data_IF_766327165773
#
_entry.id   IF_766327165773
#
_cell.length_a   1.000
_cell.length_b   1.000
_cell.length_c   1.000
_cell.angle_alpha   90.00
_cell.angle_beta   90.00
_cell.angle_gamma   90.00
#
_symmetry.space_group_name_H-M   'P 1'
#
loop_
_entity.id
_entity.type
_entity.pdbx_description
1 polymer ?
#
# COMPACT_ATOMS: atom_id res chain seq x y z
N UNK A 1 32.41 18.81 -20.08
CA UNK A 1 33.20 20.51 -20.16
C UNK A 1 32.01 21.31 -19.97
N UNK A 2 31.28 21.97 -18.89
CA UNK A 2 30.64 22.94 -18.77
C UNK A 2 30.64 23.59 -17.41
N UNK A 3 31.18 24.51 -16.70
CA UNK A 3 30.74 24.88 -15.42
C UNK A 3 29.52 25.60 -15.15
N UNK A 4 28.75 25.28 -13.86
CA UNK A 4 28.62 26.15 -12.83
C UNK A 4 27.83 27.81 -13.51
N UNK A 5 26.39 27.97 -12.82
CA UNK A 5 26.09 29.12 -11.86
C UNK A 5 26.07 29.17 -10.43
N UNK A 6 26.67 29.64 -9.74
CA UNK A 6 26.44 29.83 -8.51
C UNK A 6 25.10 31.13 -8.64
N UNK A 7 24.51 31.15 -7.35
CA UNK A 7 23.86 32.37 -6.65
C UNK A 7 23.67 32.31 -5.53
N UNK A 8 24.08 32.79 -4.36
CA UNK A 8 23.86 32.28 -2.95
C UNK A 8 23.12 33.16 -2.74
N UNK A 9 22.67 32.50 -0.87
CA UNK A 9 21.73 33.18 -0.53
C UNK A 9 21.57 32.57 1.11
N UNK A 10 22.31 32.61 2.16
CA UNK A 10 22.14 31.80 3.05
C UNK A 10 20.64 31.59 4.07
N UNK A 11 20.01 30.64 3.35
CA UNK A 11 18.64 30.32 4.44
C UNK A 11 19.10 29.96 5.94
N UNK A 12 18.95 30.93 6.48
CA UNK A 12 18.92 31.37 8.06
C UNK A 12 18.88 29.48 8.68
N UNK A 13 19.87 28.69 8.94
CA UNK A 13 20.27 27.71 9.55
C UNK A 13 20.38 27.89 11.28
N UNK A 14 18.99 27.89 11.62
CA UNK A 14 18.74 28.41 13.32
C UNK A 14 20.05 27.57 13.95
N UNK A 15 20.60 28.26 14.56
CA UNK A 15 21.72 27.30 15.46
C UNK A 15 21.21 26.22 16.75
N UNK A 16 21.97 24.98 16.45
CA UNK A 16 21.69 24.28 17.64
C UNK A 16 21.42 25.00 18.93
N UNK A 17 20.44 24.55 19.67
CA UNK A 17 20.28 25.13 21.05
C UNK A 17 21.27 25.18 21.62
N UNK A 18 21.90 26.50 22.13
CA UNK A 18 23.00 26.50 23.23
C UNK A 18 22.77 26.46 24.86
N UNK A 19 23.55 25.47 25.27
CA UNK A 19 23.42 25.27 26.60
C UNK A 19 23.36 26.85 27.36
N UNK A 20 22.42 27.18 27.93
CA UNK A 20 22.27 28.60 28.84
C UNK A 20 22.57 27.94 30.34
N UNK A 21 23.56 27.71 31.01
CA UNK A 21 23.41 27.17 32.55
C UNK A 21 22.19 27.94 33.33
N UNK A 22 21.70 27.47 34.24
CA UNK A 22 20.94 28.05 35.35
C UNK A 22 19.36 28.56 35.03
N UNK A 23 18.75 27.73 33.78
CA UNK A 23 17.28 27.41 34.46
C UNK A 23 16.70 25.68 34.12
N UNK A 24 16.11 25.40 35.30
CA UNK A 24 15.84 23.94 35.03
C UNK A 24 14.73 23.35 34.15
N UNK A 25 14.83 22.13 34.24
CA UNK A 25 14.41 21.41 32.31
C UNK A 25 13.05 22.23 32.39
N UNK A 26 12.58 22.88 31.82
CA UNK A 26 10.92 23.09 31.22
C UNK A 26 10.60 22.17 30.36
N UNK A 27 10.00 21.17 30.55
CA UNK A 27 9.29 20.07 28.96
C UNK A 27 8.66 21.10 28.01
N UNK A 28 9.09 21.15 26.93
CA UNK A 28 8.38 22.48 25.94
C UNK A 28 7.06 22.06 25.98
N UNK A 29 6.09 22.73 25.59
CA UNK A 29 4.62 22.49 25.71
C UNK A 29 4.17 21.99 24.06
N UNK A 30 3.45 21.35 24.26
CA UNK A 30 2.36 20.41 22.90
C UNK A 30 2.83 21.73 21.72
N UNK A 31 3.11 20.95 20.60
CA UNK A 31 3.37 21.83 19.23
C UNK A 31 5.29 21.93 19.31
N UNK A 32 5.84 21.09 18.85
CA UNK A 32 6.13 21.44 16.91
C UNK A 32 7.17 20.29 16.33
N UNK A 33 6.04 19.56 16.35
CA UNK A 33 6.68 18.32 15.39
C UNK A 33 6.09 17.73 13.90
N UNK A 34 4.79 19.15 14.22
CA UNK A 34 3.76 19.37 12.78
C UNK A 34 4.60 20.60 11.70
N UNK A 35 5.84 19.73 10.87
CA UNK A 35 6.64 20.52 9.98
C UNK A 35 6.75 19.63 8.83
N UNK A 36 6.05 20.82 7.78
CA UNK A 36 5.96 19.77 6.66
C UNK A 36 7.23 19.13 5.65
N UNK A 37 7.24 18.24 5.88
CA UNK A 37 8.07 17.56 5.20
C UNK A 37 9.53 16.95 5.83
N UNK A 38 8.96 16.88 7.67
CA UNK A 38 9.90 16.45 8.64
C UNK A 38 8.62 15.71 9.48
N UNK A 39 9.01 14.24 9.43
CA UNK A 39 8.16 13.19 9.52
C UNK A 39 8.52 12.95 11.04
N UNK A 40 7.51 12.68 11.90
CA UNK A 40 7.63 12.57 13.48
C UNK A 40 8.02 11.03 13.56
N UNK A 41 9.35 10.39 14.15
CA UNK A 41 9.72 9.47 14.63
C UNK A 41 9.66 9.14 15.90
N UNK A 42 9.02 10.04 16.61
CA UNK A 42 9.55 9.53 18.20
C UNK A 42 10.31 10.74 19.08
N UNK A 43 11.05 9.58 19.64
CA UNK A 43 12.42 10.58 20.56
C UNK A 43 13.24 9.91 20.59
N UNK A 44 14.77 10.17 20.73
CA UNK A 44 15.82 9.85 20.90
C UNK A 44 15.57 8.75 21.78
N UNK A 45 16.72 7.98 21.35
CA UNK A 45 16.75 6.64 22.89
C UNK A 45 18.08 6.45 23.15
N UNK A 46 18.52 6.36 24.57
CA UNK A 46 19.13 5.98 25.01
C UNK A 46 19.67 4.28 25.54
N UNK A 47 20.58 3.53 24.10
CA UNK A 47 20.69 2.65 23.94
C UNK A 47 21.41 2.08 25.75
N UNK A 48 22.24 2.81 26.46
CA UNK A 48 22.67 2.51 27.77
C UNK A 48 21.77 2.66 28.73
N UNK A 49 21.19 3.47 28.83
CA UNK A 49 19.89 3.73 29.70
C UNK A 49 18.90 3.05 29.40
N UNK A 50 19.07 2.21 28.14
CA UNK A 50 17.73 1.72 27.62
C UNK A 50 15.98 2.42 27.91
N UNK A 51 16.48 4.10 27.96
CA UNK A 51 15.50 4.56 27.96
C UNK A 51 15.13 6.10 27.00
N UNK A 52 13.97 6.22 26.76
CA UNK A 52 14.04 7.59 25.82
C UNK A 52 14.56 8.72 26.11
N UNK A 53 15.62 9.79 25.39
CA UNK A 53 15.78 11.02 25.75
C UNK A 53 14.93 11.92 25.52
N UNK A 54 14.99 13.06 25.98
CA UNK A 54 14.15 14.26 25.62
C UNK A 54 14.52 14.19 24.39
N UNK A 55 12.98 15.50 23.57
CA UNK A 55 13.48 15.71 22.27
C UNK A 55 12.58 15.31 20.72
N UNK A 56 12.69 15.82 19.82
CA UNK A 56 12.00 14.88 18.95
C UNK A 56 13.18 13.91 17.86
N UNK A 57 12.64 13.30 17.20
CA UNK A 57 13.26 12.54 16.41
C UNK A 57 12.36 12.83 14.90
N UNK A 58 12.61 13.97 14.62
CA UNK A 58 12.30 14.47 12.83
C UNK A 58 13.27 14.11 12.25
N UNK A 59 12.76 13.37 11.02
CA UNK A 59 12.92 12.49 9.77
C UNK A 59 13.11 13.47 8.45
N UNK A 60 13.83 14.14 7.82
CA UNK A 60 13.84 14.87 6.79
C UNK A 60 12.81 13.71 5.59
N UNK A 61 11.66 14.26 5.65
CA UNK A 61 11.08 12.92 4.32
C UNK A 61 11.58 13.49 2.54
N UNK A 62 12.58 14.11 2.47
CA UNK A 62 13.29 13.82 1.12
C UNK A 62 13.91 12.86 1.06
N UNK A 63 14.57 12.45 2.46
CA UNK A 63 15.64 11.08 2.28
C UNK A 63 15.02 9.77 1.58
N UNK A 64 13.44 10.21 1.71
CA UNK A 64 12.37 8.93 1.38
C UNK A 64 12.39 9.05 -0.51
N UNK A 65 12.61 9.83 -1.27
CA UNK A 65 12.49 10.13 -2.60
C UNK A 65 13.52 8.60 -3.11
N UNK A 66 14.13 8.38 -2.88
CA UNK A 66 14.66 7.20 -3.26
C UNK A 66 14.11 5.72 -3.13
N UNK A 67 15.06 4.94 -2.02
CA UNK A 67 14.49 3.47 -1.53
C UNK A 67 14.99 4.15 -0.25
N UNK A 68 14.26 3.12 0.41
CA UNK A 68 14.18 2.81 2.01
C UNK A 68 14.24 1.06 2.06
N UNK A 69 14.80 0.97 3.42
CA UNK A 69 14.73 -0.85 3.43
C UNK A 69 14.87 -0.88 5.02
N UNK A 70 13.56 -0.90 5.39
CA UNK A 70 13.62 -1.17 7.06
C UNK A 70 14.03 -3.21 7.37
N UNK A 71 14.85 -3.26 8.46
CA UNK A 71 14.78 -4.54 8.57
C UNK A 71 15.44 -5.18 10.02
N UNK A 72 15.35 -5.92 10.45
CA UNK A 72 15.39 -6.35 11.90
C UNK A 72 14.11 -7.72 12.18
N UNK A 73 14.14 -8.21 13.20
CA UNK A 73 13.40 -9.55 13.60
C UNK A 73 12.03 -9.30 13.53
N UNK A 74 11.20 -10.72 13.76
CA UNK A 74 9.38 -10.43 14.21
C UNK A 74 9.95 -9.70 15.82
N UNK A 75 8.53 -8.83 15.98
CA UNK A 75 8.76 -8.35 16.95
C UNK A 75 9.79 -7.30 16.94
N UNK A 76 10.76 -6.55 16.57
CA UNK A 76 11.46 -5.31 16.66
C UNK A 76 11.07 -3.86 16.18
N UNK A 77 9.34 -3.63 16.10
CA UNK A 77 9.14 -3.01 15.50
C UNK A 77 8.86 -2.36 14.33
N UNK A 78 9.31 -3.12 13.13
CA UNK A 78 9.13 -3.00 12.15
C UNK A 78 8.10 -2.27 11.33
N UNK A 79 6.92 -2.78 11.47
CA UNK A 79 5.59 -2.82 11.29
C UNK A 79 5.06 -1.32 11.98
N UNK A 80 5.11 -1.40 13.10
CA UNK A 80 5.23 0.28 14.11
C UNK A 80 6.00 1.06 13.26
N UNK A 81 7.11 0.94 12.67
CA UNK A 81 8.10 2.18 12.19
C UNK A 81 6.95 2.46 10.82
N UNK A 82 6.94 1.19 9.69
CA UNK A 82 6.35 1.71 8.85
C UNK A 82 5.06 2.43 8.93
N UNK A 83 4.20 1.92 9.97
CA UNK A 83 2.76 2.67 10.30
C UNK A 83 2.90 4.34 10.67
N UNK A 84 4.01 4.49 11.14
CA UNK A 84 4.13 5.67 11.62
C UNK A 84 4.72 6.74 10.58
N UNK A 85 5.64 5.74 9.34
CA UNK A 85 5.67 6.71 8.22
C UNK A 85 4.49 7.19 7.43
N UNK A 86 3.62 5.70 7.61
CA UNK A 86 2.35 6.67 6.58
C UNK A 86 1.10 6.94 7.17
N UNK A 87 1.51 7.36 8.71
CA UNK A 87 0.56 8.49 9.38
C UNK A 87 1.71 10.28 9.12
N UNK A 88 2.48 9.68 9.06
CA UNK A 88 3.31 11.00 8.96
C UNK A 88 3.03 11.28 7.59
N UNK A 89 3.37 10.78 6.56
CA UNK A 89 3.38 10.90 5.06
C UNK A 89 1.59 11.14 4.47
N UNK A 90 0.29 11.36 4.99
CA UNK A 90 -0.67 11.39 5.09
C UNK A 90 -0.93 12.32 5.78
N UNK A 91 -0.35 12.78 6.62
CA UNK A 91 -0.39 14.45 7.13
C UNK A 91 0.37 15.03 6.61
N UNK A 92 1.31 14.93 5.97
CA UNK A 92 1.84 15.90 5.00
C UNK A 92 0.83 15.74 3.39
N UNK A 93 0.05 15.14 3.06
CA UNK A 93 -0.55 15.14 2.22
C UNK A 93 -0.17 14.24 1.30
N UNK A 94 0.65 13.28 1.44
CA UNK A 94 1.32 12.38 0.74
C UNK A 94 0.80 10.63 0.59
N UNK A 95 0.21 10.88 -0.55
CA UNK A 95 -0.55 9.30 -0.98
C UNK A 95 0.27 8.21 -0.41
N UNK A 96 -0.02 7.02 0.00
CA UNK A 96 0.13 6.08 0.34
C UNK A 96 -0.45 4.72 -0.34
N UNK A 97 0.28 4.08 -0.93
CA UNK A 97 0.11 2.46 -1.43
C UNK A 97 0.77 1.57 -1.12
N UNK A 98 0.15 0.84 0.13
CA UNK A 98 1.02 -0.55 0.87
C UNK A 98 0.75 -1.99 0.12
N UNK A 99 1.49 -2.69 -0.07
CA UNK A 99 1.01 -4.09 0.02
C UNK A 99 1.72 -4.57 1.15
N UNK A 100 0.34 -5.51 1.71
CA UNK A 100 0.64 -6.46 3.14
C UNK A 100 0.42 -7.69 3.18
N UNK A 101 1.46 -8.34 2.48
CA UNK A 101 1.35 -9.82 2.31
C UNK A 101 0.72 -10.43 4.09
N UNK A 102 1.37 -10.09 5.46
CA UNK A 102 1.11 -10.50 6.79
C UNK A 102 -0.46 -10.14 6.98
N UNK A 103 -1.18 -8.76 6.77
CA UNK A 103 -2.46 -8.49 6.93
C UNK A 103 -2.72 -7.79 8.54
N UNK A 104 -1.35 -7.39 8.96
CA UNK A 104 -1.43 -6.29 9.96
C UNK A 104 -1.47 -5.26 9.91
N UNK A 105 -1.27 -4.50 8.71
CA UNK A 105 -1.59 -2.85 8.02
C UNK A 105 -3.07 -2.31 8.17
N UNK A 106 -3.94 -3.21 7.74
CA UNK A 106 -5.19 -2.80 8.55
C UNK A 106 -5.92 -2.42 9.77
N UNK A 107 -4.82 -2.74 10.91
CA UNK A 107 -4.68 -2.09 11.83
C UNK A 107 -4.75 -0.30 11.87
N UNK A 108 -4.16 0.27 11.18
CA UNK A 108 -4.16 1.93 11.11
C UNK A 108 -5.74 2.28 11.01
N UNK A 109 -6.64 1.63 10.67
CA UNK A 109 -8.16 2.09 10.79
C UNK A 109 -8.36 2.18 11.93
N UNK A 110 -8.18 1.07 12.79
CA UNK A 110 -8.94 1.18 14.22
C UNK A 110 -8.15 2.62 15.28
N UNK A 111 -7.96 3.68 14.72
CA UNK A 111 -8.10 4.90 15.41
C UNK A 111 -8.97 5.37 15.93
N UNK A 112 -9.23 5.92 16.68
CA UNK A 112 -10.10 6.51 16.97
C UNK A 112 -10.18 7.79 18.00
N UNK A 113 -10.66 9.03 17.14
CA UNK A 113 -10.71 10.28 17.75
C UNK A 113 -11.14 10.64 19.27
N UNK A 114 -12.07 9.58 18.95
CA UNK A 114 -12.77 10.35 20.61
C UNK A 114 -12.02 9.25 21.96
N UNK A 115 -11.43 8.60 21.59
CA UNK A 115 -11.23 7.43 22.41
C UNK A 115 -12.01 6.70 23.48
N UNK A 116 -13.43 6.61 23.51
CA UNK A 116 -14.31 5.93 24.01
C UNK A 116 -14.06 4.38 24.15
N UNK A 117 -14.67 4.20 25.40
CA UNK A 117 -14.62 2.32 25.45
C UNK A 117 -15.01 1.83 24.35
N UNK A 118 -16.64 2.29 24.00
CA UNK A 118 -17.89 2.07 22.39
C UNK A 118 -16.70 1.73 21.42
N UNK A 119 -15.86 2.61 21.43
CA UNK A 119 -15.49 2.63 19.90
C UNK A 119 -14.67 1.49 19.97
N UNK A 120 -13.34 0.89 21.51
CA UNK A 120 -12.75 -0.33 21.15
C UNK A 120 -13.16 -1.44 21.49
N UNK A 121 -14.76 -1.43 22.01
CA UNK A 121 -15.81 -2.54 22.14
C UNK A 121 -15.87 -3.52 21.13
N UNK A 122 -15.78 -3.56 20.47
CA UNK A 122 -16.34 -4.23 19.00
C UNK A 122 -15.12 -5.27 18.94
N UNK A 123 -13.45 -4.84 18.92
CA UNK A 123 -12.11 -4.73 18.95
C UNK A 123 -11.52 -5.48 19.99
N UNK A 124 -11.87 -6.19 20.84
CA UNK A 124 -11.39 -6.26 22.23
C UNK A 124 -11.40 -7.90 21.42
N UNK A 125 -10.03 -8.61 22.55
CA UNK A 125 -10.17 -10.21 22.59
C UNK A 125 -11.02 -10.70 23.68
N UNK A 126 -12.00 -10.91 23.76
CA UNK A 126 -13.36 -11.71 24.79
C UNK A 126 -12.48 -13.06 25.14
N UNK A 127 -11.86 -13.80 25.00
CA UNK A 127 -10.78 -14.10 25.91
C UNK A 127 -9.89 -13.88 26.75
N UNK A 128 -9.38 -12.39 26.43
CA UNK A 128 -8.27 -11.89 27.07
C UNK A 128 -8.98 -11.18 28.15
N UNK A 129 -10.06 -10.99 27.88
CA UNK A 129 -11.26 -9.87 29.04
C UNK A 129 -11.12 -11.00 29.89
N UNK A 130 -11.76 -12.46 30.03
CA UNK A 130 -11.84 -13.69 30.60
C UNK A 130 -10.71 -13.82 31.14
N UNK A 131 -9.51 -14.43 30.33
CA UNK A 131 -8.36 -14.88 31.23
C UNK A 131 -8.10 -13.70 32.16
N UNK A 132 -8.41 -12.25 32.27
CA UNK A 132 -7.87 -11.25 33.19
C UNK A 132 -9.00 -10.96 34.43
N UNK A 133 -10.10 -12.07 34.09
CA UNK A 133 -11.53 -11.43 35.27
C UNK A 133 -11.95 -10.35 34.54
N UNK A 134 -12.31 -9.96 33.86
CA UNK A 134 -12.77 -8.82 33.43
C UNK A 134 -13.97 -8.97 32.68
N UNK A 135 -15.24 -8.10 32.63
CA UNK A 135 -15.96 -7.98 31.68
C UNK A 135 -15.23 -7.87 30.49
N UNK A 136 -16.16 -7.76 29.38
CA UNK A 136 -16.04 -7.12 28.16
C UNK A 136 -16.09 -6.11 27.89
N UNK A 137 -16.98 -4.93 28.47
CA UNK A 137 -16.88 -3.76 28.44
C UNK A 137 -16.01 -3.04 29.44
N UNK A 138 -15.72 -3.71 30.59
CA UNK A 138 -14.46 -3.40 31.57
C UNK A 138 -13.29 -3.38 30.91
N UNK A 139 -13.00 -4.02 30.35
CA UNK A 139 -12.32 -4.26 29.73
C UNK A 139 -11.98 -3.53 28.28
N UNK A 140 -13.01 -2.98 27.55
CA UNK A 140 -13.27 -2.24 26.79
C UNK A 140 -12.74 -0.93 27.08
N UNK A 141 -13.10 -0.52 28.24
CA UNK A 141 -12.84 0.99 28.97
C UNK A 141 -11.20 0.96 29.25
N UNK A 142 -10.73 -0.43 29.62
CA UNK A 142 -9.30 -0.23 30.12
C UNK A 142 -8.54 -0.02 28.56
N UNK A 143 -8.87 -0.25 28.18
CA UNK A 143 -8.24 -0.30 27.02
C UNK A 143 -8.08 1.22 26.43
N UNK A 144 -9.55 1.67 26.44
CA UNK A 144 -9.61 3.12 26.25
C UNK A 144 -8.71 4.27 27.05
N UNK A 145 -8.62 3.89 28.32
CA UNK A 145 -7.62 4.64 29.21
C UNK A 145 -6.23 4.20 28.85
N UNK A 146 -6.12 2.96 28.41
CA UNK A 146 -4.31 2.90 28.02
C UNK A 146 -3.86 3.41 27.25
N UNK A 147 -4.74 3.58 25.73
CA UNK A 147 -4.28 4.35 24.32
C UNK A 147 -4.15 5.88 24.88
N UNK A 148 -5.24 6.68 25.33
CA UNK A 148 -4.98 7.68 25.85
C UNK A 148 -3.94 8.20 26.63
N UNK A 149 -3.16 7.48 27.76
CA UNK A 149 -2.55 7.55 28.67
C UNK A 149 -1.39 7.90 27.70
N UNK A 150 -1.27 6.49 26.90
CA UNK A 150 0.00 6.22 26.18
C UNK A 150 0.32 7.42 24.83
N UNK A 151 -1.15 7.37 24.31
CA UNK A 151 -0.97 8.80 23.31
C UNK A 151 -0.25 10.16 24.51
N UNK A 152 -0.74 10.79 25.56
CA UNK A 152 -0.54 11.38 26.12
C UNK A 152 0.47 11.68 26.54
N UNK A 153 1.48 10.10 27.08
CA UNK A 153 3.02 10.10 27.46
C UNK A 153 4.08 10.65 26.00
N UNK A 154 3.16 10.64 24.91
CA UNK A 154 3.77 10.84 23.69
C UNK A 154 3.71 12.42 23.29
N UNK A 155 2.56 12.74 24.18
CA UNK A 155 2.35 14.48 23.49
C UNK A 155 1.23 14.32 22.47
N UNK A 156 0.61 13.23 22.22
CA UNK A 156 -0.14 12.90 21.29
C UNK A 156 -1.70 12.94 22.03
N UNK A 157 -2.55 13.00 20.92
CA UNK A 157 -4.04 13.38 21.32
C UNK A 157 -5.26 12.72 20.51
N UNK A 158 -6.65 12.48 20.84
CA UNK A 158 -7.50 12.51 19.70
C UNK A 158 -7.78 13.42 18.74
N UNK A 159 -7.43 14.85 19.00
CA UNK A 159 -7.12 15.88 17.90
C UNK A 159 -6.34 15.21 16.63
N UNK A 160 -5.17 14.87 17.40
CA UNK A 160 -4.02 14.22 16.45
C UNK A 160 -4.57 13.08 15.77
N UNK A 161 -5.61 12.17 15.88
CA UNK A 161 -6.04 11.13 15.42
C UNK A 161 -6.89 11.56 14.41
N UNK A 162 -7.70 12.91 15.13
CA UNK A 162 -9.17 13.01 14.08
C UNK A 162 -8.15 13.84 12.94
N UNK A 163 -7.12 14.76 12.77
CA UNK A 163 -6.37 15.64 11.58
C UNK A 163 -6.05 14.19 10.46
N UNK A 164 -4.97 13.25 11.44
CA UNK A 164 -4.72 12.23 10.70
C UNK A 164 -5.72 11.43 9.57
N UNK A 165 -7.11 11.22 10.44
CA UNK A 165 -8.50 11.16 9.30
C UNK A 165 -8.94 11.68 8.69
N UNK A 166 -8.92 13.23 8.66
CA UNK A 166 -9.37 14.32 7.59
C UNK A 166 -8.07 14.19 6.74
N UNK A 167 -6.99 13.49 6.92
CA UNK A 167 -5.57 14.38 5.84
C UNK A 167 -5.97 13.34 4.59
N UNK A 168 -6.08 12.03 4.69
CA UNK A 168 -6.34 10.89 3.94
C UNK A 168 -7.68 9.86 3.33
N UNK A 169 -8.07 9.56 3.01
CA UNK A 169 -9.27 8.21 2.99
C UNK A 169 -8.05 7.08 2.85
N UNK A 170 -9.36 6.00 3.94
CA UNK A 170 -8.42 4.82 4.46
C UNK A 170 -8.83 3.72 3.61
N UNK A 171 -8.70 3.43 2.55
CA UNK A 171 -9.39 2.00 2.07
C UNK A 171 -8.24 0.72 2.06
N UNK A 172 -8.70 -0.23 2.24
CA UNK A 172 -8.49 -1.43 2.54
C UNK A 172 -8.81 -2.48 1.02
N UNK A 173 -7.85 -2.93 0.40
CA UNK A 173 -8.19 -3.65 -0.73
C UNK A 173 -8.17 -5.10 -0.45
N UNK A 174 -8.91 -5.64 -0.76
CA UNK A 174 -8.68 -7.53 -0.41
C UNK A 174 -8.91 -8.41 -1.62
N UNK A 175 -7.79 -8.46 -2.34
CA UNK A 175 -8.36 -9.88 -3.76
C UNK A 175 -8.47 -11.03 -3.01
N UNK A 176 -9.60 -11.91 -3.87
CA UNK A 176 -9.77 -13.06 -2.92
C UNK A 176 -10.77 -12.65 -1.94
N UNK A 177 -10.92 -11.99 -1.24
CA UNK A 177 -11.73 -11.85 -0.17
C UNK A 177 -12.68 -10.74 -0.21
N UNK A 178 -13.85 -10.64 0.39
CA UNK A 178 -14.88 -9.35 0.62
C UNK A 178 -14.88 -8.65 2.22
N UNK A 179 -13.83 -8.99 2.77
CA UNK A 179 -13.93 -8.56 4.42
C UNK A 179 -13.40 -6.75 4.24
N UNK A 180 -12.37 -6.31 3.10
CA UNK A 180 -12.18 -4.62 2.58
C UNK A 180 -13.13 -4.53 1.15
N UNK A 181 -12.52 -3.80 0.34
CA UNK A 181 -13.00 -3.31 -0.70
C UNK A 181 -12.04 -4.80 -1.60
N UNK A 182 -13.44 -5.37 -2.75
CA UNK A 182 -12.81 -6.62 -3.23
C UNK A 182 -12.05 -5.74 -4.36
N UNK A 183 -10.93 -6.41 -4.63
CA UNK A 183 -9.95 -6.22 -6.02
C UNK A 183 -10.35 -7.34 -6.49
N UNK A 184 -11.69 -6.88 -8.01
CA UNK A 184 -11.39 -8.14 -9.11
C UNK A 184 -10.04 -7.65 -10.06
N UNK A 185 -9.64 -8.68 -10.22
CA UNK A 185 -8.81 -8.89 -10.94
C UNK A 185 -9.23 -8.81 -12.32
N UNK A 186 -10.59 -9.53 -12.27
CA UNK A 186 -11.10 -10.18 -13.62
C UNK A 186 -12.22 -8.89 -14.52
N UNK A 187 -12.46 -8.11 -13.72
CA UNK A 187 -13.21 -6.86 -14.51
C UNK A 187 -12.44 -6.05 -15.20
N UNK A 188 -10.85 -6.43 -15.01
CA UNK A 188 -9.90 -5.21 -16.08
C UNK A 188 -9.62 -5.82 -17.68
N UNK A 189 -10.95 -6.36 -18.06
CA UNK A 189 -10.84 -6.69 -19.87
C UNK A 189 -12.06 -6.40 -20.03
N UNK A 190 -12.26 -4.75 -19.62
CA UNK A 190 -13.34 -4.16 -20.28
C UNK A 190 -12.51 -3.47 -21.08
N UNK A 191 -12.82 -3.04 -22.34
CA UNK A 191 -11.86 -2.17 -23.69
C UNK A 191 -11.67 -0.49 -22.82
N UNK A 192 -10.39 -0.32 -23.30
CA UNK A 192 -9.98 1.18 -22.87
C UNK A 192 -11.03 2.17 -23.49
N UNK A 193 -11.00 3.58 -22.83
CA UNK A 193 -11.08 4.69 -23.49
C UNK A 193 -10.62 4.94 -24.59
N UNK A 194 -11.33 5.26 -25.80
CA UNK A 194 -11.03 5.66 -27.03
C UNK A 194 -9.77 6.41 -27.25
N UNK A 195 -9.43 7.14 -26.26
CA UNK A 195 -8.06 7.83 -26.38
C UNK A 195 -6.79 6.90 -26.25
N UNK A 196 -6.92 5.64 -25.76
CA UNK A 196 -5.87 4.59 -25.50
C UNK A 196 -6.30 3.74 -26.61
N UNK A 197 -7.16 3.59 -26.89
CA UNK A 197 -7.97 2.51 -28.38
C UNK A 197 -6.61 3.19 -29.40
N UNK A 198 -6.74 4.19 -30.18
CA UNK A 198 -6.82 5.51 -31.09
C UNK A 198 -5.04 5.24 -30.87
N UNK A 199 -4.14 5.15 -29.50
CA UNK A 199 -2.86 5.57 -29.33
C UNK A 199 -2.20 4.05 -29.49
N UNK A 200 -1.54 3.57 -30.29
CA UNK A 200 -1.27 2.12 -30.65
C UNK A 200 -0.20 1.53 -29.40
N UNK A 201 0.48 2.84 -29.11
CA UNK A 201 1.87 2.46 -27.81
C UNK A 201 0.97 2.02 -26.47
N UNK A 202 -0.08 3.19 -26.30
CA UNK A 202 -0.84 3.18 -24.91
C UNK A 202 -1.37 1.99 -24.87
N UNK A 203 -2.15 1.28 -26.28
CA UNK A 203 -2.84 -0.18 -26.29
C UNK A 203 -1.67 -1.05 -26.62
N UNK A 204 -0.77 -1.22 -26.46
CA UNK A 204 -0.02 -2.39 -26.59
C UNK A 204 0.45 -2.34 -25.21
N UNK A 205 0.93 -1.44 -24.32
CA UNK A 205 1.44 -1.82 -23.31
C UNK A 205 0.28 -1.57 -22.21
N UNK A 206 -1.03 -1.44 -22.51
CA UNK A 206 -2.20 -2.16 -21.76
C UNK A 206 -2.49 -3.15 -21.68
N UNK A 207 -2.79 -3.59 -23.00
CA UNK A 207 -2.71 -5.25 -23.59
C UNK A 207 -1.35 -6.07 -22.90
N UNK A 208 -0.41 -5.73 -23.11
CA UNK A 208 0.93 -6.70 -22.49
C UNK A 208 0.86 -6.52 -20.82
N UNK A 209 0.73 -5.41 -20.40
CA UNK A 209 0.64 -5.51 -18.68
C UNK A 209 -0.85 -6.53 -18.56
N UNK A 210 -2.53 -5.97 -19.23
CA UNK A 210 -3.14 -6.90 -18.93
C UNK A 210 -2.77 -8.97 -19.06
N UNK A 211 -2.36 -8.70 -19.85
CA UNK A 211 -1.92 -10.41 -20.51
C UNK A 211 -0.89 -11.28 -19.72
N UNK A 212 0.27 -10.19 -19.74
CA UNK A 212 1.15 -10.74 -18.34
C UNK A 212 0.59 -10.31 -16.89
N UNK A 213 -0.39 -9.36 -16.43
CA UNK A 213 -0.90 -9.85 -15.19
C UNK A 213 -1.83 -11.53 -14.85
N UNK A 214 -2.51 -11.79 -16.16
CA UNK A 214 -3.43 -12.55 -16.24
C UNK A 214 -2.59 -13.84 -15.92
N UNK A 215 -1.74 -14.10 -17.01
CA UNK A 215 -0.60 -15.45 -16.66
C UNK A 215 0.04 -15.51 -15.59
N UNK A 216 0.11 -14.45 -15.12
CA UNK A 216 1.19 -14.69 -13.80
C UNK A 216 0.23 -15.11 -12.70
N UNK A 217 -0.95 -14.88 -12.56
CA UNK A 217 -2.28 -15.34 -11.80
C UNK A 217 -1.84 -16.60 -11.34
N UNK A 218 -2.22 -17.56 -12.77
CA UNK A 218 -2.63 -18.83 -13.11
C UNK A 218 -1.02 -19.55 -12.90
N UNK A 219 -0.16 -18.94 -12.75
CA UNK A 219 1.28 -19.18 -12.44
C UNK A 219 2.06 -19.99 -13.68
N UNK A 220 2.05 -18.85 -14.96
CA UNK A 220 2.53 -19.00 -16.42
C UNK A 220 3.79 -17.82 -16.23
N UNK A 221 5.44 -18.14 -16.18
CA UNK A 221 6.37 -17.18 -16.27
C UNK A 221 6.16 -17.13 -17.84
N UNK A 222 6.10 -15.69 -18.43
CA UNK A 222 6.12 -15.57 -19.77
C UNK A 222 6.73 -14.57 -20.23
N UNK A 223 7.40 -14.29 -21.17
CA UNK A 223 8.35 -13.30 -21.80
C UNK A 223 7.33 -12.92 -22.93
N UNK A 224 6.99 -11.27 -22.98
CA UNK A 224 5.84 -11.21 -24.00
C UNK A 224 5.95 -10.86 -25.00
N UNK A 225 7.36 -11.15 -25.46
CA UNK A 225 7.70 -11.59 -27.05
C UNK A 225 8.24 -12.72 -27.33
N UNK A 226 8.21 -13.89 -26.65
CA UNK A 226 8.56 -15.66 -26.86
C UNK A 226 7.54 -16.44 -26.41
N UNK A 227 6.56 -15.97 -25.51
CA UNK A 227 5.94 -17.08 -24.75
C UNK A 227 4.43 -17.05 -25.43
N UNK A 228 4.10 -18.09 -25.99
CA UNK A 228 3.03 -18.46 -26.73
C UNK A 228 1.67 -17.88 -26.24
N UNK A 229 1.16 -18.16 -24.84
CA UNK A 229 0.69 -18.02 -24.07
C UNK A 229 0.29 -16.42 -23.97
N UNK A 230 1.31 -15.47 -23.90
CA UNK A 230 0.92 -13.97 -23.64
C UNK A 230 0.72 -13.86 -25.12
N UNK A 231 1.82 -14.26 -25.98
CA UNK A 231 1.26 -13.56 -27.16
C UNK A 231 -0.92 -13.99 -28.11
N UNK A 232 -0.79 -15.43 -27.68
CA UNK A 232 -2.26 -15.36 -27.64
C UNK A 232 -2.97 -14.83 -27.28
N UNK A 233 -2.95 -14.49 -26.22
CA UNK A 233 -3.56 -13.53 -25.11
C UNK A 233 -3.65 -12.36 -25.40
N UNK A 234 -2.47 -11.43 -25.48
CA UNK A 234 -2.50 -10.58 -26.08
C UNK A 234 -2.97 -9.99 -27.44
N UNK A 235 -3.32 -11.13 -28.38
CA UNK A 235 -3.85 -10.85 -29.50
C UNK A 235 -5.21 -10.78 -29.88
N UNK A 236 -5.73 -11.51 -28.65
CA UNK A 236 -7.26 -11.71 -28.48
C UNK A 236 -7.40 -10.35 -27.58
N UNK A 237 -6.80 -10.17 -26.82
CA UNK A 237 -7.31 -8.60 -26.43
C UNK A 237 -6.94 -7.66 -27.22
N UNK A 238 -5.87 -7.25 -27.85
CA UNK A 238 -5.44 -6.07 -28.74
C UNK A 238 -7.09 -6.43 -29.92
N UNK A 239 -7.58 -7.68 -30.46
CA UNK A 239 -8.83 -7.62 -31.31
C UNK A 239 -9.76 -6.75 -30.58
N UNK A 240 -10.37 -7.68 -29.77
CA UNK A 240 -11.47 -7.09 -29.17
C UNK A 240 -11.73 -5.62 -28.53
N UNK A 241 -10.47 -5.26 -28.37
CA UNK A 241 -10.20 -4.01 -27.94
C UNK A 241 -10.57 -2.75 -28.48
N UNK A 242 -9.69 -3.02 -29.77
CA UNK A 242 -9.80 -2.30 -31.09
C UNK A 242 -11.01 -2.22 -31.36
N UNK A 243 -11.87 -3.20 -31.45
CA UNK A 243 -13.43 -3.35 -32.10
C UNK A 243 -13.93 -2.39 -30.56
N UNK A 244 -13.63 -2.17 -29.61
CA UNK A 244 -14.42 -1.69 -28.46
C UNK A 244 -15.24 -2.20 -27.54
N UNK A 245 -15.09 -3.70 -27.89
CA UNK A 245 -15.43 -4.94 -27.37
C UNK A 245 -14.79 -5.10 -25.50
N UNK A 246 -15.63 -5.12 -24.54
CA UNK A 246 -15.04 -5.85 -23.37
C UNK A 246 -15.02 -7.45 -23.61
N UNK A 247 -14.06 -7.56 -23.04
CA UNK A 247 -14.11 -9.46 -22.65
C UNK A 247 -14.14 -9.67 -21.11
N UNK A 248 -14.67 -10.25 -21.07
CA UNK A 248 -14.74 -11.19 -19.32
C UNK A 248 -14.05 -12.65 -19.13
N UNK A 249 -13.84 -12.83 -18.11
CA UNK A 249 -12.95 -14.03 -18.22
C UNK A 249 -13.31 -15.18 -18.88
N UNK A 250 -14.33 -15.37 -18.80
CA UNK A 250 -15.09 -16.79 -19.14
C UNK A 250 -15.24 -16.64 -20.60
N UNK A 251 -15.87 -15.73 -21.20
CA UNK A 251 -15.23 -15.15 -23.14
C UNK A 251 -13.63 -15.21 -23.39
N UNK A 252 -12.69 -14.91 -22.91
CA UNK A 252 -11.16 -15.03 -22.58
C UNK A 252 -11.07 -16.52 -22.58
N UNK A 253 -11.36 -17.66 -21.59
CA UNK A 253 -11.17 -18.69 -21.70
C UNK A 253 -11.66 -19.47 -22.82
N UNK A 254 -12.46 -19.45 -23.29
CA UNK A 254 -13.96 -19.94 -24.62
C UNK A 254 -12.50 -19.09 -26.07
N UNK A 255 -11.88 -18.38 -25.73
CA UNK A 255 -11.31 -17.91 -27.17
C UNK A 255 -9.86 -18.02 -26.77
N UNK A 256 -9.61 -18.71 -25.59
CA UNK A 256 -7.89 -19.24 -26.00
C UNK A 256 -8.83 -20.98 -26.51
N UNK A 257 -9.36 -21.45 -25.87
CA UNK A 257 -9.45 -23.13 -26.23
C UNK A 257 -9.77 -22.76 -27.68
N UNK A 258 -10.90 -22.08 -28.54
CA UNK A 258 -11.24 -21.67 -29.52
C UNK A 258 -11.16 -20.12 -30.07
N UNK A 259 -9.74 -20.02 -30.51
CA UNK A 259 -9.25 -18.37 -31.15
C UNK A 259 -10.06 -18.09 -32.19
N UNK A 260 -11.04 -16.86 -31.94
CA UNK A 260 -11.61 -16.44 -33.22
C UNK A 260 -10.44 -15.67 -34.12
N UNK A 261 -9.48 -16.91 -34.62
CA UNK A 261 -8.16 -16.02 -35.19
C UNK A 261 -7.75 -17.57 -35.79
N UNK A 262 -7.57 -17.09 -37.47
CA UNK A 262 -6.68 -18.34 -37.77
C UNK A 262 -5.49 -18.29 -37.88
N UNK A 263 -4.58 -17.33 -37.82
CA UNK A 263 -3.26 -16.97 -37.70
C UNK A 263 -2.46 -16.23 -36.45
N UNK A 264 -1.38 -16.34 -36.09
CA UNK A 264 -0.73 -15.34 -35.06
C UNK A 264 0.28 -14.84 -35.99
N UNK A 265 0.60 -13.70 -36.29
CA UNK A 265 1.92 -12.99 -37.31
C UNK A 265 1.32 -14.04 -38.46
N UNK A 266 2.89 -14.48 -39.18
CA UNK A 266 2.82 -15.51 -40.15
C UNK A 266 2.21 -17.16 -40.17
N UNK A 267 2.30 -16.79 -39.28
CA UNK A 267 2.13 -18.79 -38.69
C UNK A 267 0.15 -19.36 -38.03
N UNK A 268 -0.05 -20.11 -38.78
CA UNK A 268 -1.44 -20.60 -38.69
C UNK A 268 -1.70 -20.77 -37.13
N UNK A 269 -2.41 -20.88 -36.23
CA UNK A 269 -2.64 -20.96 -35.10
C UNK A 269 -2.54 -22.37 -34.60
N UNK A 270 -2.89 -23.61 -34.87
CA UNK A 270 -2.59 -24.92 -34.89
C UNK A 270 -1.15 -24.97 -34.42
N UNK A 271 -0.56 -24.44 -35.47
CA UNK A 271 0.97 -24.54 -35.67
C UNK A 271 1.73 -23.86 -34.72
N UNK A 272 1.18 -22.50 -34.37
CA UNK A 272 1.81 -21.62 -33.49
C UNK A 272 1.45 -21.83 -32.15
N UNK A 273 0.20 -22.70 -31.64
CA UNK A 273 0.02 -22.74 -30.18
C UNK A 273 -1.00 -24.03 -30.23
N UNK A 274 -0.70 -25.51 -30.16
CA UNK A 274 -1.67 -26.39 -30.63
C UNK A 274 -2.80 -26.46 -29.74
N UNK A 275 -3.90 -27.17 -30.32
CA UNK A 275 -5.46 -27.09 -29.84
C UNK A 275 -5.00 -27.72 -28.03
N UNK A 276 -4.24 -29.29 -28.07
CA UNK A 276 -3.88 -29.54 -26.54
C UNK A 276 -3.42 -28.60 -25.86
N UNK A 277 -2.31 -27.70 -26.30
CA UNK A 277 -1.84 -26.91 -25.37
C UNK A 277 -2.53 -25.35 -25.16
N UNK A 278 -3.43 -24.98 -25.94
CA UNK A 278 -4.57 -24.02 -25.68
C UNK A 278 -6.09 -24.62 -24.82
N UNK A 279 -6.27 -26.00 -24.40
CA UNK A 279 -7.14 -26.63 -23.54
C UNK A 279 -6.43 -26.38 -22.30
N UNK A 280 -5.31 -26.58 -22.27
CA UNK A 280 -4.12 -26.93 -20.98
C UNK A 280 -4.13 -25.00 -20.22
N UNK A 281 -4.16 -24.54 -21.26
CA UNK A 281 -3.91 -22.75 -20.94
C UNK A 281 -5.51 -22.74 -20.37
N UNK A 282 -6.42 -22.58 -21.23
CA UNK A 282 -7.69 -22.42 -20.31
C UNK A 282 -8.49 -23.06 -19.82
N UNK A 283 -7.92 -24.39 -19.17
CA UNK A 283 -7.66 -25.19 -17.85
C UNK A 283 -7.65 -24.18 -16.66
N UNK A 284 -5.90 -23.69 -16.77
CA UNK A 284 -5.74 -22.74 -15.75
C UNK A 284 -6.19 -21.83 -15.81
N UNK A 285 -6.42 -20.97 -16.23
CA UNK A 285 -7.13 -19.89 -16.91
C UNK A 285 -8.73 -19.88 -16.17
N UNK A 286 -9.74 -21.16 -16.20
CA UNK A 286 -10.48 -21.66 -15.82
C UNK A 286 -10.43 -21.28 -13.85
N UNK A 287 -9.53 -21.87 -13.26
CA UNK A 287 -9.14 -21.82 -11.90
C UNK A 287 -9.20 -20.63 -10.99
N UNK A 288 -9.34 -19.39 -12.37
CA UNK A 288 -9.14 -18.24 -11.04
C UNK A 288 -10.77 -17.47 -11.26
N UNK A 289 -11.67 -18.77 -11.57
CA UNK A 289 -13.69 -18.70 -11.51
C UNK A 289 -13.50 -19.40 -10.08
N UNK A 290 -13.06 -20.61 -10.31
CA UNK A 290 -13.47 -21.50 -9.02
C UNK A 290 -12.99 -20.67 -7.83
#
# INVERSE_FOLDING_TARGET
MARARKADGPSVATAPPTRTSDAGWQAPPVADYENLGAFYLGRPHDLAAKAPEPGLLLYDSKDLLTHAVCVGMTGSGKTGLCIDLIEEAALDGIPTIAIDPKGDLPNLLLTFPELRADDFRPWIEEDEAAKQGQAPDEFAAAEAKRWREGLAAWGQDGERIRRLRAAADFAVFTPGSRAGIPLSIVRSFAAPPEAVRVDEELLNDRVSGAATGLLALVGVETDPVRSREHILVSTLLTRAWQQGQDLDLATLIGQVEEPPIERVGAMDIDRFFPKKARAALALRLNGLLA
#
